data_IF_490422790034
#
_entry.id   IF_490422790034
#
_cell.length_a   1.000
_cell.length_b   1.000
_cell.length_c   1.000
_cell.angle_alpha   90.00
_cell.angle_beta   90.00
_cell.angle_gamma   90.00
#
_symmetry.space_group_name_H-M   'P 1'
#
loop_
_entity.id
_entity.type
_entity.pdbx_description
1 polymer ?
#
# COMPACT_ATOMS: atom_id res chain seq x y z
N UNK A 1 -20.87 -24.59 7.90
CA UNK A 1 -19.74 -24.75 9.32
C UNK A 1 -21.20 -25.12 10.03
N UNK A 2 -21.11 -26.24 10.22
CA UNK A 2 -22.06 -26.83 11.90
C UNK A 2 -21.97 -26.77 12.76
N UNK A 3 -21.49 -25.38 13.29
CA UNK A 3 -21.38 -25.22 14.61
C UNK A 3 -22.50 -25.94 15.89
N UNK A 4 -23.73 -26.40 14.91
CA UNK A 4 -24.65 -27.02 15.38
C UNK A 4 -24.26 -28.14 15.10
N UNK A 5 -22.96 -29.02 14.33
CA UNK A 5 -22.86 -30.11 14.92
C UNK A 5 -22.26 -30.54 15.87
N UNK A 6 -21.17 -29.34 16.26
CA UNK A 6 -20.74 -29.50 17.95
C UNK A 6 -21.32 -29.26 19.05
N UNK A 7 -22.41 -28.44 18.78
CA UNK A 7 -23.47 -28.29 19.80
C UNK A 7 -24.80 -29.76 20.67
N UNK A 8 -24.71 -29.99 18.70
CA UNK A 8 -25.34 -31.25 18.99
C UNK A 8 -24.31 -32.45 19.18
N UNK A 9 -23.21 -32.50 19.25
CA UNK A 9 -21.63 -33.54 19.59
C UNK A 9 -22.27 -33.23 21.30
N UNK A 10 -21.74 -32.18 21.72
CA UNK A 10 -22.18 -31.89 23.07
C UNK A 10 -23.12 -31.94 23.99
N UNK A 11 -24.59 -31.84 23.07
CA UNK A 11 -25.70 -32.57 23.75
C UNK A 11 -25.65 -33.94 23.95
N UNK A 12 -25.37 -34.50 23.34
CA UNK A 12 -24.83 -36.36 22.83
C UNK A 12 -24.02 -36.48 23.94
N UNK A 13 -23.05 -36.10 24.52
CA UNK A 13 -21.96 -36.21 25.18
C UNK A 13 -22.99 -35.86 26.69
N UNK A 14 -23.34 -34.87 27.01
CA UNK A 14 -23.88 -34.63 28.20
C UNK A 14 -25.65 -35.55 28.56
N UNK A 15 -25.85 -35.74 27.63
CA UNK A 15 -27.13 -37.28 27.97
C UNK A 15 -26.59 -38.68 27.77
N UNK A 16 -25.42 -39.05 27.27
CA UNK A 16 -25.11 -40.24 27.77
C UNK A 16 -23.96 -39.98 28.86
N UNK A 17 -23.41 -39.74 29.50
CA UNK A 17 -22.88 -39.25 30.78
C UNK A 17 -24.15 -39.37 31.66
N UNK A 18 -25.34 -38.92 31.54
CA UNK A 18 -26.44 -38.80 32.38
C UNK A 18 -27.00 -39.91 32.16
N UNK A 19 -26.61 -41.05 31.39
CA UNK A 19 -27.28 -42.32 31.28
C UNK A 19 -25.90 -43.05 31.82
N UNK A 20 -24.71 -42.80 31.95
CA UNK A 20 -23.95 -43.95 32.14
C UNK A 20 -24.11 -43.51 34.37
N UNK A 21 -24.61 -42.64 34.86
CA UNK A 21 -24.69 -41.85 36.36
C UNK A 21 -26.03 -43.13 36.74
N UNK A 22 -26.54 -42.95 35.84
CA UNK A 22 -28.06 -43.90 36.07
C UNK A 22 -27.98 -45.12 35.87
N UNK A 23 -26.86 -45.84 35.15
CA UNK A 23 -27.08 -47.01 34.76
C UNK A 23 -26.38 -47.58 35.51
N UNK A 24 -26.74 -49.16 36.21
CA UNK A 24 -25.98 -49.64 37.44
C UNK A 24 -25.30 -51.07 37.08
N UNK A 25 -25.83 -51.92 35.59
CA UNK A 25 -24.96 -52.75 34.96
C UNK A 25 -23.53 -52.10 34.61
N UNK A 26 -22.76 -53.31 34.55
CA UNK A 26 -21.30 -52.86 34.54
C UNK A 26 -21.09 -52.87 32.98
N UNK A 27 -21.78 -53.67 32.49
CA UNK A 27 -21.04 -54.31 30.95
C UNK A 27 -21.80 -53.37 30.13
N UNK A 28 -23.02 -52.97 30.28
CA UNK A 28 -23.84 -51.18 29.90
C UNK A 28 -22.81 -50.00 30.40
N UNK A 29 -22.67 -50.14 31.29
CA UNK A 29 -21.86 -48.52 31.90
C UNK A 29 -20.38 -48.55 30.74
N UNK A 30 -19.99 -50.33 30.34
CA UNK A 30 -18.22 -50.19 29.96
C UNK A 30 -18.83 -49.62 28.54
N UNK A 31 -19.87 -50.05 27.78
CA UNK A 31 -20.35 -49.75 26.19
C UNK A 31 -20.55 -48.36 26.65
N UNK A 32 -21.59 -47.69 27.27
CA UNK A 32 -21.81 -46.35 27.20
C UNK A 32 -20.68 -45.40 27.35
N UNK A 33 -19.77 -46.07 28.47
CA UNK A 33 -18.50 -44.99 28.49
C UNK A 33 -17.05 -44.94 27.32
N UNK A 34 -17.63 -46.24 26.42
CA UNK A 34 -17.24 -46.39 24.83
C UNK A 34 -17.65 -44.90 24.03
N UNK A 35 -18.97 -45.46 24.14
CA UNK A 35 -19.53 -44.56 23.20
C UNK A 35 -19.18 -42.88 23.66
N UNK A 36 -19.28 -42.50 25.12
CA UNK A 36 -19.04 -41.06 25.36
C UNK A 36 -17.40 -41.00 25.10
N UNK A 37 -16.48 -41.35 24.84
CA UNK A 37 -15.06 -41.18 24.42
C UNK A 37 -14.78 -41.13 23.47
N UNK A 38 -15.55 -41.70 22.54
CA UNK A 38 -15.21 -41.75 20.83
C UNK A 38 -16.65 -40.43 20.99
N UNK A 39 -17.18 -40.24 21.21
CA UNK A 39 -18.08 -39.04 21.15
C UNK A 39 -17.00 -37.47 21.50
N UNK A 40 -16.51 -37.63 22.76
CA UNK A 40 -15.33 -36.50 23.23
C UNK A 40 -14.37 -36.81 21.99
N UNK A 41 -13.92 -37.67 21.44
CA UNK A 41 -12.94 -37.75 20.28
C UNK A 41 -13.50 -37.02 19.16
N UNK A 42 -14.60 -37.16 18.26
CA UNK A 42 -14.94 -36.30 17.17
C UNK A 42 -15.42 -34.85 18.00
N UNK A 43 -15.91 -34.61 18.66
CA UNK A 43 -15.95 -33.07 19.84
C UNK A 43 -14.88 -32.27 19.14
N UNK A 44 -13.30 -32.94 20.15
CA UNK A 44 -12.04 -32.46 19.78
C UNK A 44 -12.36 -32.28 18.36
N UNK A 45 -11.75 -33.00 17.49
CA UNK A 45 -11.66 -33.03 16.13
C UNK A 45 -12.21 -31.81 15.68
N UNK A 46 -13.76 -31.48 15.94
CA UNK A 46 -14.27 -30.58 15.23
C UNK A 46 -13.70 -29.08 16.08
N UNK A 47 -13.87 -29.15 17.20
CA UNK A 47 -13.12 -28.11 17.85
C UNK A 47 -11.92 -27.72 17.11
N UNK A 48 -10.69 -28.45 16.52
CA UNK A 48 -9.79 -28.48 15.86
C UNK A 48 -9.60 -27.82 14.71
N UNK A 49 -10.37 -27.93 13.86
CA UNK A 49 -10.63 -27.75 12.50
C UNK A 49 -11.63 -26.47 12.83
N UNK A 50 -12.41 -25.87 14.01
CA UNK A 50 -13.00 -24.76 14.10
C UNK A 50 -11.39 -23.62 14.79
N UNK A 51 -10.60 -24.26 15.57
CA UNK A 51 -9.82 -22.94 16.03
C UNK A 51 -8.83 -22.88 14.52
N UNK A 52 -8.37 -24.24 13.76
CA UNK A 52 -7.70 -24.16 12.05
C UNK A 52 -7.99 -22.84 11.78
N UNK A 53 -9.55 -23.06 11.33
CA UNK A 53 -10.46 -21.84 10.46
C UNK A 53 -10.23 -20.47 11.13
N UNK A 54 -10.31 -20.19 12.41
CA UNK A 54 -10.14 -19.02 12.97
C UNK A 54 -8.65 -18.64 12.71
N UNK A 55 -7.92 -19.65 13.32
CA UNK A 55 -6.75 -19.06 12.88
C UNK A 55 -6.04 -18.54 11.94
N UNK A 56 -6.73 -18.96 10.38
CA UNK A 56 -6.27 -18.72 8.72
C UNK A 56 -7.71 -17.19 8.75
N UNK A 57 -8.52 -17.18 9.45
CA UNK A 57 -9.44 -16.14 9.36
C UNK A 57 -8.55 -15.08 10.06
N UNK A 58 -7.66 -15.41 11.60
CA UNK A 58 -7.38 -13.98 11.59
C UNK A 58 -6.08 -13.91 11.15
N UNK A 59 -5.43 -14.28 10.43
CA UNK A 59 -4.64 -13.98 9.60
C UNK A 59 -4.72 -13.76 8.19
N UNK A 60 -5.89 -13.49 7.82
CA UNK A 60 -6.35 -12.77 6.18
C UNK A 60 -7.01 -11.55 7.21
N UNK A 61 -7.68 -11.34 8.34
CA UNK A 61 -7.90 -10.05 8.43
C UNK A 61 -6.62 -9.26 8.35
N UNK A 62 -6.12 -9.69 9.33
CA UNK A 62 -4.48 -8.77 9.79
C UNK A 62 -3.35 -8.50 8.53
N UNK A 63 -3.75 -9.44 7.60
CA UNK A 63 -3.24 -9.04 6.33
C UNK A 63 -3.86 -7.90 5.30
N UNK A 64 -5.19 -7.94 5.59
CA UNK A 64 -6.27 -7.08 4.90
C UNK A 64 -6.23 -5.67 5.74
N UNK A 65 -6.17 -6.07 7.20
CA UNK A 65 -5.77 -4.35 7.82
C UNK A 65 -4.43 -3.81 7.52
N UNK A 66 -3.78 -4.63 7.30
CA UNK A 66 -2.39 -4.27 6.75
C UNK A 66 -2.12 -3.01 5.22
N UNK A 67 -2.95 -3.90 4.59
CA UNK A 67 -3.41 -3.36 2.90
C UNK A 67 -3.89 -2.34 2.75
N UNK A 68 -5.27 -1.84 4.00
CA UNK A 68 -5.49 -0.99 4.20
C UNK A 68 -4.80 -0.09 5.15
N UNK A 69 -4.14 -0.07 6.12
CA UNK A 69 -3.61 1.05 6.42
C UNK A 69 -2.40 1.06 5.03
N UNK A 70 -2.01 0.11 4.48
CA UNK A 70 -1.06 1.02 3.59
C UNK A 70 -1.68 1.70 1.91
N UNK A 71 -2.56 1.57 2.11
CA UNK A 71 -3.77 2.21 0.85
C UNK A 71 -4.04 3.45 1.31
N UNK A 72 -4.60 3.49 2.68
CA UNK A 72 -4.89 4.84 3.32
C UNK A 72 -3.46 5.85 3.71
N UNK A 73 -2.60 5.16 4.03
CA UNK A 73 -1.15 6.47 3.91
C UNK A 73 -1.03 6.44 2.31
N UNK A 74 -1.01 5.93 1.49
CA UNK A 74 -0.98 6.19 0.27
C UNK A 74 -1.95 7.13 -0.50
N UNK A 75 -3.12 6.88 -0.05
CA UNK A 75 -4.32 7.90 -0.05
C UNK A 75 -3.96 9.77 0.32
N UNK A 76 -3.80 9.42 1.89
CA UNK A 76 -3.16 10.48 2.38
C UNK A 76 -1.93 11.05 1.76
N UNK A 77 -1.11 10.78 1.49
CA UNK A 77 0.43 11.07 0.71
C UNK A 77 -0.45 11.61 -0.47
N UNK A 78 -1.02 11.06 -1.40
CA UNK A 78 -1.80 11.72 -2.32
C UNK A 78 -2.68 12.90 -2.48
N UNK A 79 -3.44 12.84 -0.95
CA UNK A 79 -4.21 13.84 -0.75
C UNK A 79 -3.54 15.50 -0.49
N UNK A 80 -2.50 14.97 0.19
CA UNK A 80 -1.60 16.19 0.23
C UNK A 80 -0.98 16.71 -1.11
N UNK A 81 -1.61 16.41 -2.16
CA UNK A 81 -0.63 16.75 -3.62
C UNK A 81 -1.96 17.35 -4.10
N UNK A 82 -1.89 18.84 -4.75
CA UNK A 82 -2.69 19.57 -5.82
C UNK A 82 -2.42 19.41 -7.17
N UNK A 83 -2.76 19.09 -7.95
CA UNK A 83 -2.43 19.22 -9.72
C UNK A 83 -2.52 20.77 -9.68
N UNK A 84 -1.73 21.50 -10.29
CA UNK A 84 -1.33 22.67 -10.47
C UNK A 84 -0.32 22.91 -12.18
N UNK A 85 -0.71 24.09 -13.05
CA UNK A 85 -0.51 24.28 -14.21
C UNK A 85 0.91 25.22 -13.60
N UNK A 86 2.00 24.62 -14.27
CA UNK A 86 3.55 25.44 -14.07
C UNK A 86 4.00 26.35 -15.14
N UNK A 87 3.56 25.92 -16.49
CA UNK A 87 3.69 26.64 -17.57
C UNK A 87 2.70 26.81 -18.82
N UNK A 88 1.71 27.64 -19.16
CA UNK A 88 0.91 27.69 -20.03
C UNK A 88 1.37 27.47 -21.25
N UNK A 89 2.48 27.75 -21.66
CA UNK A 89 2.58 27.69 -22.99
C UNK A 89 3.24 26.34 -23.69
N UNK A 90 3.78 25.75 -22.50
CA UNK A 90 4.33 24.33 -22.70
C UNK A 90 3.16 23.03 -21.99
N UNK A 91 2.18 23.86 -21.76
CA UNK A 91 0.85 22.82 -20.99
C UNK A 91 1.82 21.89 -20.28
N UNK A 92 2.48 22.43 -19.26
CA UNK A 92 3.18 21.87 -18.34
C UNK A 92 2.59 21.58 -16.77
N UNK A 93 2.45 20.59 -16.34
CA UNK A 93 1.34 20.24 -15.20
C UNK A 93 2.04 19.34 -13.80
N UNK A 94 2.45 19.58 -12.79
CA UNK A 94 2.75 19.51 -11.41
C UNK A 94 2.40 19.38 -10.50
N UNK A 95 2.51 18.23 -9.51
CA UNK A 95 1.96 18.23 -8.38
C UNK A 95 2.35 19.04 -6.86
N UNK A 96 1.42 20.09 -6.62
CA UNK A 96 2.13 20.69 -5.73
C UNK A 96 1.86 20.28 -4.28
N UNK A 97 2.61 20.24 -2.80
CA UNK A 97 2.59 20.06 -1.99
C UNK A 97 1.44 21.06 -1.08
N UNK A 98 0.56 20.02 -0.52
CA UNK A 98 -0.54 21.32 0.46
C UNK A 98 -0.57 20.91 1.46
N UNK A 99 0.48 20.09 2.29
CA UNK A 99 0.46 19.62 3.35
C UNK A 99 1.27 20.84 4.50
N UNK A 100 1.15 21.01 5.97
CA UNK A 100 1.81 22.11 6.87
C UNK A 100 3.18 21.33 7.27
N UNK A 101 3.59 20.23 7.25
CA UNK A 101 4.83 19.41 7.81
C UNK A 101 6.01 19.84 6.98
N UNK A 102 6.02 20.02 5.58
CA UNK A 102 7.43 20.47 4.54
C UNK A 102 6.83 21.92 4.34
N UNK A 103 8.51 22.11 3.67
CA UNK A 103 8.36 23.38 2.60
C UNK A 103 7.62 23.29 1.62
N UNK A 104 7.14 23.76 0.68
CA UNK A 104 6.59 23.85 -0.44
C UNK A 104 7.14 23.32 -1.44
N UNK A 105 6.72 22.42 -2.19
CA UNK A 105 7.73 21.88 -3.24
C UNK A 105 6.50 21.05 -4.19
N UNK A 106 7.23 20.89 -5.42
CA UNK A 106 6.36 20.46 -6.54
C UNK A 106 6.94 18.81 -7.16
N UNK A 107 5.69 18.11 -7.35
CA UNK A 107 6.44 16.77 -7.85
C UNK A 107 6.09 16.43 -9.37
N UNK A 108 6.84 15.76 -10.19
CA UNK A 108 6.27 15.30 -11.32
C UNK A 108 4.83 14.65 -11.99
N UNK A 109 3.94 15.39 -12.20
CA UNK A 109 2.85 14.24 -12.76
C UNK A 109 2.72 13.30 -13.19
N UNK A 110 3.58 13.03 -14.08
CA UNK A 110 3.99 11.71 -14.83
C UNK A 110 4.36 10.66 -13.99
N UNK A 111 5.41 10.83 -13.18
CA UNK A 111 6.43 9.91 -12.46
C UNK A 111 5.39 9.81 -10.98
N UNK A 112 4.43 10.47 -10.98
CA UNK A 112 3.48 10.35 -9.49
C UNK A 112 2.61 9.55 -10.21
N UNK A 113 1.78 9.78 -11.10
CA UNK A 113 0.72 9.28 -11.81
C UNK A 113 0.98 7.75 -12.56
N UNK A 114 2.22 7.66 -13.19
CA UNK A 114 2.68 6.07 -13.71
C UNK A 114 3.42 5.23 -12.82
N UNK A 115 4.03 5.57 -11.91
CA UNK A 115 4.95 4.91 -11.21
C UNK A 115 4.83 4.85 -9.64
N UNK A 116 3.45 6.25 -9.38
CA UNK A 116 3.55 5.57 -7.83
C UNK A 116 5.08 6.79 -7.07
N UNK A 117 5.54 6.87 -7.66
CA UNK A 117 7.08 7.37 -6.83
C UNK A 117 7.13 9.15 -7.26
N UNK A 118 7.26 9.53 -5.37
CA UNK A 118 7.84 10.69 -5.48
C UNK A 118 8.88 11.99 -5.77
N UNK A 119 8.89 12.36 -7.30
CA UNK A 119 10.34 12.70 -7.70
C UNK A 119 9.79 14.27 -7.60
N UNK A 120 10.21 14.90 -6.93
CA UNK A 120 10.66 16.26 -6.05
C UNK A 120 11.29 17.22 -8.05
N UNK A 121 10.68 17.83 -8.02
CA UNK A 121 11.40 18.64 -9.40
C UNK A 121 12.50 19.70 -8.83
N UNK A 122 13.23 19.61 -9.59
CA UNK A 122 14.27 20.62 -9.36
C UNK A 122 13.95 22.41 -10.18
N UNK A 123 13.67 23.09 -9.63
CA UNK A 123 13.45 24.61 -10.19
C UNK A 123 14.59 25.36 -9.81
N UNK A 124 15.25 25.74 -10.38
CA UNK A 124 16.45 27.19 -10.75
C UNK A 124 16.27 28.57 -10.79
N UNK A 125 16.84 28.88 -9.79
CA UNK A 125 16.31 30.43 -9.79
C UNK A 125 16.23 31.20 -11.21
N UNK A 126 16.53 30.84 -12.41
CA UNK A 126 16.11 30.98 -13.68
C UNK A 126 14.88 30.29 -14.50
N UNK A 127 14.29 30.16 -13.44
CA UNK A 127 12.70 29.31 -13.96
C UNK A 127 12.96 27.62 -14.55
N UNK A 128 13.76 27.79 -15.12
CA UNK A 128 14.27 26.40 -15.21
C UNK A 128 14.05 24.93 -14.67
N UNK A 129 13.27 24.03 -14.68
CA UNK A 129 12.40 23.38 -14.00
C UNK A 129 12.29 22.20 -14.67
N UNK A 130 13.20 21.07 -14.23
CA UNK A 130 13.07 19.42 -14.82
C UNK A 130 12.86 18.40 -13.63
N UNK A 131 12.36 17.29 -14.37
CA UNK A 131 12.47 16.01 -13.20
C UNK A 131 13.65 15.00 -13.56
N UNK A 132 13.52 14.58 -12.42
CA UNK A 132 15.54 13.85 -12.19
C UNK A 132 15.56 12.85 -12.74
N UNK A 133 13.92 11.82 -12.59
CA UNK A 133 13.81 10.94 -13.02
C UNK A 133 13.32 9.85 -14.90
N UNK A 134 12.12 11.04 -14.75
CA UNK A 134 11.58 10.41 -16.15
C UNK A 134 11.84 11.53 -17.24
N UNK A 135 12.73 12.81 -16.49
CA UNK A 135 13.42 13.26 -17.70
C UNK A 135 12.17 13.84 -18.61
N UNK A 136 11.25 13.48 -18.49
CA UNK A 136 10.30 13.90 -19.85
C UNK A 136 9.89 15.41 -20.19
N UNK A 137 10.82 15.50 -21.06
CA UNK A 137 10.90 16.64 -22.37
C UNK A 137 9.90 17.48 -21.92
N UNK A 138 10.60 19.01 -21.97
CA UNK A 138 11.99 19.59 -22.39
C UNK A 138 11.81 20.02 -21.01
N UNK A 139 12.80 20.41 -20.63
CA UNK A 139 13.09 21.47 -19.08
C UNK A 139 12.36 22.91 -19.44
N UNK A 140 11.37 23.33 -18.52
CA UNK A 140 10.12 24.02 -19.02
C UNK A 140 10.72 25.76 -18.18
N UNK A 141 11.12 26.63 -18.69
CA UNK A 141 11.43 27.70 -18.46
C UNK A 141 10.27 28.37 -17.74
N UNK A 142 9.43 28.10 -16.46
CA UNK A 142 8.46 28.66 -16.21
C UNK A 142 7.69 30.66 -16.67
N UNK A 143 9.15 31.09 -16.54
CA UNK A 143 8.42 32.68 -17.03
C UNK A 143 9.16 32.90 -18.47
N UNK A 144 9.24 31.99 -19.03
CA UNK A 144 9.51 32.42 -20.98
C UNK A 144 11.46 32.36 -20.60
N UNK A 145 12.28 31.58 -22.02
CA UNK A 145 13.64 31.70 -22.79
C UNK A 145 14.23 32.71 -21.87
N UNK A 146 15.39 32.99 -20.97
CA UNK A 146 15.76 33.93 -20.95
C UNK A 146 16.64 34.32 -22.14
N UNK A 147 16.44 35.63 -22.53
CA UNK A 147 17.03 36.07 -23.38
C UNK A 147 18.27 36.16 -23.71
N UNK A 148 19.26 35.21 -25.07
CA UNK A 148 20.48 34.94 -25.29
C UNK A 148 21.41 36.11 -25.05
N UNK A 149 22.03 35.90 -23.92
CA UNK A 149 23.19 37.07 -23.69
C UNK A 149 24.34 36.87 -24.88
N UNK A 150 24.03 37.82 -26.11
CA UNK A 150 24.60 38.32 -27.35
C UNK A 150 26.07 38.27 -26.71
N UNK A 151 27.18 37.07 -26.66
CA UNK A 151 28.30 37.35 -26.47
C UNK A 151 28.66 37.84 -27.77
N UNK A 152 28.96 39.35 -27.89
CA UNK A 152 29.39 39.48 -29.12
C UNK A 152 30.89 38.90 -29.61
N UNK A 153 31.14 37.85 -30.05
CA UNK A 153 32.64 37.26 -30.68
C UNK A 153 32.66 38.73 -31.64
N UNK A 154 34.21 39.12 -30.84
CA UNK A 154 34.79 40.06 -31.26
C UNK A 154 35.76 38.67 -32.59
N UNK A 155 35.45 39.23 -33.65
CA UNK A 155 36.25 38.51 -34.98
C UNK A 155 37.60 39.84 -35.04
N UNK A 156 38.35 38.81 -34.38
CA UNK A 156 39.67 39.66 -34.96
C UNK A 156 40.06 39.21 -36.43
N UNK A 157 39.50 39.87 -36.95
CA UNK A 157 40.04 40.20 -38.23
C UNK A 157 41.18 40.51 -38.49
N UNK A 158 42.35 39.84 -39.42
CA UNK A 158 43.62 40.16 -39.88
C UNK A 158 44.06 41.55 -39.84
N UNK A 159 45.50 41.56 -39.76
CA UNK A 159 46.07 42.85 -40.40
C UNK A 159 47.50 41.92 -40.51
N UNK A 160 47.96 41.23 -41.82
CA UNK A 160 49.08 41.40 -42.31
C UNK A 160 49.74 42.53 -42.82
N UNK A 161 51.02 42.45 -42.90
CA UNK A 161 51.72 43.51 -43.70
C UNK A 161 52.44 44.77 -42.07
N UNK A 162 54.40 44.68 -42.20
CA UNK A 162 55.67 44.13 -42.89
C UNK A 162 56.32 45.86 -42.53
N UNK A 163 57.70 45.26 -42.98
CA UNK A 163 58.37 46.03 -43.13
C UNK A 163 60.01 46.24 -42.39
N UNK A 164 61.09 45.42 -42.52
CA UNK A 164 62.44 45.89 -42.57
C UNK A 164 63.18 45.25 -41.50
#
# INVERSE_FOLDING_TARGET
MDTNALLTALGYISSTAQKIIKERDQIKQAALTSELQSKIIEAQGQFFEVTSKLGEQQKTITNLEEKIRSLEDLLNFRGNYKLTLLSEEKGFYAYRYTGNDETEHYICQTCFDSKNLKSILHIRKDSFCMCPVCGQNSAVWLKGEPNPVRIRSRKRDDFYDGFI
#
